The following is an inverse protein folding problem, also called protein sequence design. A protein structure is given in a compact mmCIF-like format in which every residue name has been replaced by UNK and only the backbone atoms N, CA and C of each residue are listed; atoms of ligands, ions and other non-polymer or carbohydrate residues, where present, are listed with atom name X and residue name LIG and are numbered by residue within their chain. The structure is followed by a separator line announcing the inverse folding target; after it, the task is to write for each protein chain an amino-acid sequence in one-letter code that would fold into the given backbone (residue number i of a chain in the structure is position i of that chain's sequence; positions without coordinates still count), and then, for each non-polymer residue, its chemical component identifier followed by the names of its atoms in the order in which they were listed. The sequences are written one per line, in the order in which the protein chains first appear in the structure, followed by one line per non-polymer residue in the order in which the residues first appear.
data_IF_508479146440
#
_entry.id   IF_508479146440
#
_cell.length_a   1.000
_cell.length_b   1.000
_cell.length_c   1.000
_cell.angle_alpha   90.00
_cell.angle_beta   90.00
_cell.angle_gamma   90.00
#
_symmetry.space_group_name_H-M   'P 1'
#
loop_
_entity.id
_entity.type
_entity.pdbx_description
1 polymer ?
#
# COMPACT_ATOMS: atom_id res chain seq x y z
N UNK A 1 8.34 -13.02 7.17
CA UNK A 1 6.85 -13.07 8.01
C UNK A 1 6.31 -11.87 8.89
N UNK A 2 5.34 -11.40 7.94
CA UNK A 2 4.69 -10.14 8.95
C UNK A 2 4.20 -10.69 10.10
N UNK A 3 3.82 -10.00 11.03
CA UNK A 3 3.50 -10.35 12.36
C UNK A 3 3.31 -9.30 13.33
N UNK A 4 2.48 -9.53 14.54
CA UNK A 4 2.12 -8.01 15.63
C UNK A 4 1.14 -7.35 14.91
N UNK A 5 1.57 -6.25 15.07
CA UNK A 5 1.12 -4.60 14.93
C UNK A 5 1.26 -4.01 13.79
N UNK A 6 0.59 -3.63 12.67
CA UNK A 6 0.84 -3.00 10.90
C UNK A 6 0.24 -2.36 11.03
N UNK A 7 -0.28 -1.09 11.79
CA UNK A 7 -1.32 0.27 10.93
C UNK A 7 -1.92 0.55 9.92
N UNK A 8 -2.51 0.53 9.53
CA UNK A 8 -3.37 1.43 7.95
C UNK A 8 -2.81 2.89 8.85
N UNK A 9 -2.02 3.18 7.76
CA UNK A 9 -1.78 4.38 7.85
C UNK A 9 -3.09 5.72 6.79
N UNK A 10 -3.13 6.60 7.52
CA UNK A 10 -3.89 7.65 7.04
C UNK A 10 -3.17 8.52 6.17
N UNK A 11 -3.43 9.22 5.06
CA UNK A 11 -3.08 9.66 3.83
C UNK A 11 -2.94 11.42 4.38
N UNK A 12 -2.21 12.04 4.90
CA UNK A 12 -2.46 13.26 4.78
C UNK A 12 -2.29 14.52 3.52
N UNK A 13 -3.23 14.83 3.05
CA UNK A 13 -3.82 15.68 2.38
C UNK A 13 -4.16 17.27 2.53
N UNK A 14 -3.29 18.53 1.92
CA UNK A 14 -4.05 19.48 2.48
C UNK A 14 -5.44 19.94 1.63
N UNK A 15 -5.91 21.28 2.11
CA UNK A 15 -6.84 22.07 1.32
C UNK A 15 -6.94 21.85 -0.45
N UNK A 16 -5.56 21.85 -0.96
CA UNK A 16 -4.93 22.41 -2.34
C UNK A 16 -4.71 21.13 -3.30
N UNK A 17 -4.82 19.42 -2.17
CA UNK A 17 -4.45 18.38 -2.67
C UNK A 17 -3.04 17.68 -2.38
N UNK A 18 -2.84 18.51 -2.43
CA UNK A 18 -0.61 18.47 -1.78
C UNK A 18 -0.56 17.59 -0.94
N UNK A 19 0.04 16.27 -0.69
CA UNK A 19 0.55 15.75 0.24
C UNK A 19 1.52 16.28 1.30
N UNK A 20 0.90 16.17 2.33
CA UNK A 20 1.40 16.72 3.73
C UNK A 20 3.01 16.17 4.14
N UNK A 21 3.82 16.13 3.22
CA UNK A 21 4.81 15.29 3.43
C UNK A 21 5.56 15.08 5.17
N UNK A 22 5.47 16.14 5.37
CA UNK A 22 6.33 15.99 7.29
C UNK A 22 4.92 15.82 8.26
N UNK A 23 3.95 15.50 7.70
CA UNK A 23 3.54 14.94 8.51
C UNK A 23 3.49 13.64 8.06
N UNK A 24 3.19 13.35 7.21
CA UNK A 24 2.85 11.62 6.89
C UNK A 24 4.50 11.15 7.53
N UNK A 25 5.57 11.66 6.93
CA UNK A 25 6.87 11.23 7.68
C UNK A 25 6.97 11.38 9.25
N UNK A 26 6.23 12.25 9.76
CA UNK A 26 6.50 12.34 11.51
C UNK A 26 5.18 10.82 12.19
N UNK A 27 4.53 10.76 11.53
CA UNK A 27 3.47 9.95 11.78
C UNK A 27 4.10 8.45 11.66
N UNK A 28 5.25 8.38 10.95
CA UNK A 28 5.79 7.01 10.37
C UNK A 28 6.55 6.83 11.47
N UNK A 29 7.53 7.82 11.59
CA UNK A 29 9.08 8.06 13.27
C UNK A 29 7.84 7.89 14.28
N UNK A 30 6.58 8.15 14.61
CA UNK A 30 5.94 8.32 15.93
C UNK A 30 5.30 6.97 16.35
N UNK A 31 5.11 6.24 15.21
CA UNK A 31 4.32 4.93 15.18
C UNK A 31 5.85 3.71 15.40
N UNK A 32 7.16 3.82 14.81
CA UNK A 32 7.95 3.01 15.02
C UNK A 32 8.50 3.37 16.31
N UNK A 33 8.77 4.28 16.60
CA UNK A 33 9.05 4.60 18.45
C UNK A 33 7.79 4.13 19.17
N UNK A 34 6.68 3.99 18.74
CA UNK A 34 5.96 3.44 19.74
C UNK A 34 5.80 1.78 19.52
N UNK A 35 6.36 1.22 18.92
CA UNK A 35 7.00 -0.05 18.42
C UNK A 35 5.77 -0.94 17.61
N UNK A 36 5.25 -0.09 16.36
CA UNK A 36 4.54 -1.25 15.71
C UNK A 36 5.84 -1.97 15.07
N UNK A 37 5.00 -3.61 14.27
CA UNK A 37 5.81 -4.05 13.50
C UNK A 37 5.88 -4.12 11.80
N UNK A 38 5.34 -3.24 11.40
CA UNK A 38 5.44 -2.86 10.28
C UNK A 38 4.59 -1.70 10.22
N UNK A 39 4.67 -1.13 8.17
CA UNK A 39 3.71 -0.29 8.26
C UNK A 39 2.92 -0.07 6.82
N UNK A 40 1.64 0.10 6.87
CA UNK A 40 0.34 -0.38 5.62
C UNK A 40 0.07 1.08 4.86
N UNK A 41 0.34 1.74 4.31
CA UNK A 41 0.14 2.95 3.01
C UNK A 41 -0.81 2.32 2.36
N UNK A 42 -2.24 2.83 1.97
CA UNK A 42 -2.80 3.00 0.90
C UNK A 42 -4.02 1.95 1.08
N UNK A 43 -4.37 1.19 1.96
CA UNK A 43 -5.12 0.84 3.24
C UNK A 43 -6.44 1.98 2.48
N UNK A 44 -7.79 1.63 3.47
CA UNK A 44 -8.92 1.67 3.37
C UNK A 44 -9.16 3.25 4.21
N UNK A 45 -7.95 2.90 5.50
CA UNK A 45 -7.69 4.14 6.43
C UNK A 45 -6.65 5.28 5.35
N UNK A 46 -6.07 5.06 4.50
CA UNK A 46 -5.22 6.07 3.55
C UNK A 46 -6.05 6.50 2.71
N UNK A 47 -7.28 5.77 2.46
CA UNK A 47 -8.01 6.80 1.44
C UNK A 47 -7.55 6.87 0.01
N UNK A 48 -7.00 5.45 -0.01
CA UNK A 48 -6.42 5.06 -1.32
C UNK A 48 -7.89 5.62 -2.73
N UNK A 49 -8.78 5.23 -2.67
CA UNK A 49 -9.95 5.53 -3.88
C UNK A 49 -9.94 7.17 -3.99
N UNK A 50 -9.57 7.90 -3.05
CA UNK A 50 -9.36 9.41 -3.67
C UNK A 50 -7.61 10.02 -3.91
N UNK A 51 -7.06 8.81 -4.19
CA UNK A 51 -5.75 9.47 -4.25
C UNK A 51 -5.64 9.29 -5.66
N UNK A 52 -5.03 10.02 -6.68
CA UNK A 52 -4.96 10.35 -7.53
C UNK A 52 -3.27 9.25 -7.81
N UNK A 53 -3.14 8.66 -8.59
CA UNK A 53 -2.09 7.58 -8.88
C UNK A 53 -0.59 8.37 -8.78
N UNK A 54 -0.38 9.14 -9.30
CA UNK A 54 0.72 10.19 -8.63
C UNK A 54 0.99 10.21 -7.09
N UNK A 55 -0.08 10.45 -6.66
CA UNK A 55 -0.06 10.92 -5.20
C UNK A 55 0.12 9.58 -4.48
N UNK A 56 -0.56 8.09 -4.36
CA UNK A 56 -0.21 6.63 -4.32
C UNK A 56 1.35 6.59 -4.54
N UNK A 57 1.78 6.39 -5.52
CA UNK A 57 3.03 6.50 -5.56
C UNK A 57 3.97 7.64 -4.47
N UNK A 58 3.55 8.38 -4.69
CA UNK A 58 4.83 9.23 -3.45
C UNK A 58 4.94 9.21 -2.35
N UNK A 59 3.45 9.06 -1.80
CA UNK A 59 2.84 8.19 -0.66
C UNK A 59 3.58 7.31 -0.06
N UNK A 60 4.12 5.99 -1.05
CA UNK A 60 4.45 4.76 -1.12
C UNK A 60 5.73 5.62 -0.61
N UNK A 61 6.50 5.66 -1.22
CA UNK A 61 8.08 6.51 -2.11
C UNK A 61 8.36 7.05 -0.54
N UNK A 62 7.51 7.82 0.24
CA UNK A 62 7.44 8.57 1.41
C UNK A 62 7.73 7.89 2.85
N UNK A 63 6.55 6.49 2.53
CA UNK A 63 6.36 5.79 3.90
C UNK A 63 8.00 4.70 4.13
N UNK A 64 8.33 3.97 2.21
CA UNK A 64 9.16 3.58 2.64
C UNK A 64 10.92 4.48 3.51
N UNK A 65 10.97 5.23 2.57
CA UNK A 65 11.64 6.05 3.13
C UNK A 65 11.98 6.74 4.30
N UNK A 66 10.69 7.07 5.09
CA UNK A 66 10.94 6.80 6.71
C UNK A 66 10.88 6.07 6.88
N UNK A 67 10.36 4.65 6.92
CA UNK A 67 11.05 3.34 7.58
C UNK A 67 12.47 3.09 7.81
N UNK A 68 12.72 3.42 6.58
CA UNK A 68 14.63 3.22 6.30
C UNK A 68 14.95 1.72 7.13
N UNK A 69 14.17 0.69 6.82
CA UNK A 69 13.99 -0.45 6.87
C UNK A 69 14.31 -1.30 8.32
N UNK A 70 13.57 -0.32 9.20
CA UNK A 70 13.55 -0.35 10.73
C UNK A 70 12.16 -1.13 10.61
N UNK A 71 11.34 -1.53 10.38
CA UNK A 71 10.12 -2.36 9.84
C UNK A 71 9.76 -2.30 8.88
N UNK A 72 8.99 -3.49 8.10
CA UNK A 72 8.59 -4.09 7.04
C UNK A 72 7.56 -2.87 6.38
N UNK A 73 7.63 -2.01 5.21
CA UNK A 73 6.35 -1.65 4.74
C UNK A 73 5.33 -2.63 3.52
N UNK A 74 4.05 -2.61 3.87
CA UNK A 74 3.46 -3.43 3.24
C UNK A 74 1.84 -2.63 2.52
N UNK A 75 2.53 -2.33 0.87
CA UNK A 75 1.87 -1.44 0.20
C UNK A 75 0.76 -1.79 0.20
N UNK A 76 -1.13 -1.20 0.21
CA UNK A 76 -1.98 -1.45 -0.43
C UNK A 76 -2.44 -1.25 -1.80
N UNK A 77 -2.35 -2.41 -2.52
CA UNK A 77 -2.62 -2.44 -3.86
C UNK A 77 -4.25 -2.60 -4.31
N UNK A 78 -5.01 -1.41 -4.59
CA UNK A 78 -6.66 -1.47 -5.41
C UNK A 78 -6.95 -1.22 -6.35
N UNK A 79 -7.15 -2.02 -6.79
CA UNK A 79 -7.69 -1.74 -8.29
C UNK A 79 -9.33 -2.55 -8.97
N UNK A 80 -9.61 -2.09 -9.98
CA UNK A 80 -11.22 -3.13 -10.44
C UNK A 80 -10.90 -3.80 -10.91
N UNK A 81 -9.38 -3.31 -12.37
CA UNK A 81 -8.67 -4.30 -13.38
C UNK A 81 -7.52 -4.76 -12.95
N UNK A 82 -7.01 -6.33 -13.21
CA UNK A 82 -5.88 -6.94 -12.87
C UNK A 82 -4.65 -6.35 -13.72
N UNK A 83 -4.50 -5.30 -14.93
CA UNK A 83 -3.70 -4.77 -15.19
C UNK A 83 -3.04 -3.44 -14.55
N UNK A 84 -4.35 -2.82 -14.00
CA UNK A 84 -4.09 -1.54 -13.05
C UNK A 84 -3.43 -1.96 -11.77
N UNK A 85 -4.27 -3.11 -11.38
CA UNK A 85 -3.23 -3.78 -9.73
C UNK A 85 -1.97 -4.60 -9.78
N UNK A 86 -1.27 -5.17 -11.33
CA UNK A 86 0.01 -5.57 -11.32
C UNK A 86 1.00 -4.43 -11.76
N UNK A 87 0.26 -3.40 -12.32
CA UNK A 87 1.02 -2.42 -12.35
C UNK A 87 1.45 -1.94 -11.28
N UNK A 88 0.54 -1.01 -10.42
CA UNK A 88 1.32 -0.75 -9.12
C UNK A 88 1.68 -1.55 -8.18
N UNK A 89 1.35 -2.54 -8.05
CA UNK A 89 2.04 -4.16 -7.53
C UNK A 89 3.49 -3.85 -8.02
N UNK A 90 3.74 -4.09 -8.92
CA UNK A 90 5.19 -3.99 -10.03
C UNK A 90 5.91 -2.18 -9.25
N UNK A 91 5.26 -1.73 -9.12
CA UNK A 91 5.96 0.00 -8.99
C UNK A 91 6.05 -0.10 -7.74
N UNK A 92 5.04 -0.50 -7.06
CA UNK A 92 5.68 -0.50 -5.33
C UNK A 92 6.54 -1.18 -4.44
N UNK A 93 6.98 -2.49 -5.65
CA UNK A 93 7.79 -3.35 -5.43
C UNK A 93 9.24 -2.61 -5.82
N UNK A 94 9.29 -1.71 -6.66
CA UNK A 94 10.47 -1.17 -7.22
C UNK A 94 10.77 0.13 -6.59
N UNK A 95 9.76 0.71 -5.99
CA UNK A 95 9.89 1.61 -4.55
C UNK A 95 10.24 1.26 -3.48
N UNK A 96 10.37 -0.02 -3.14
CA UNK A 96 11.38 -0.96 -2.28
C UNK A 96 10.13 -1.05 -1.19
N UNK A 97 9.24 -1.41 -1.53
CA UNK A 97 7.98 -2.32 -0.58
C UNK A 97 8.54 -3.80 -0.36
N UNK A 98 8.22 -3.99 1.31
CA UNK A 98 8.53 -5.57 1.41
C UNK A 98 7.72 -6.39 1.26
N UNK A 99 6.46 -6.06 1.24
CA UNK A 99 4.92 -6.77 1.00
C UNK A 99 3.91 -5.93 -0.01
N UNK A 100 3.48 -6.66 -0.50
CA UNK A 100 1.96 -6.19 -0.87
C UNK A 100 0.68 -6.67 -0.03
N UNK A 101 0.04 -5.74 0.14
CA UNK A 101 -1.54 -6.03 0.68
C UNK A 101 -2.42 -6.20 -0.59
N UNK A 102 -2.73 -7.05 -0.70
CA UNK A 102 -3.84 -7.11 -2.71
C UNK A 102 -5.45 -6.80 -1.48
N UNK A 103 -5.82 -6.24 -2.48
CA UNK A 103 -6.98 -5.65 -2.22
C UNK A 103 -8.02 -5.69 -3.68
N UNK A 104 -9.14 -6.45 -3.19
CA UNK A 104 -9.71 -6.60 -4.33
C UNK A 104 -10.83 -5.51 -4.61
N UNK A 105 -11.13 -4.89 -5.18
CA UNK A 105 -12.44 -3.84 -5.31
C UNK A 105 -13.15 -4.00 -6.60
N UNK A 106 -14.39 -4.34 -6.32
CA UNK A 106 -15.32 -4.77 -7.35
C UNK A 106 -16.58 -3.87 -6.99
N UNK A 107 -17.13 -3.80 -8.39
CA UNK A 107 -18.03 -2.69 -8.73
C UNK A 107 -19.69 -3.98 -8.88
N UNK A 108 -18.85 -4.93 -9.63
CA UNK A 108 -19.92 -5.86 -9.97
C UNK A 108 -19.92 -6.95 -9.23
N UNK A 109 -20.52 -8.17 -9.13
CA UNK A 109 -20.21 -9.54 -8.80
C UNK A 109 -19.20 -10.12 -9.48
N UNK A 110 -18.17 -10.66 -8.85
CA UNK A 110 -17.57 -11.61 -9.52
C UNK A 110 -17.10 -12.85 -9.20
N UNK A 111 -16.82 -13.73 -10.24
CA UNK A 111 -16.94 -15.14 -9.90
C UNK A 111 -15.49 -15.65 -9.49
N UNK A 112 -15.76 -16.97 -8.45
CA UNK A 112 -14.66 -17.58 -7.83
C UNK A 112 -13.33 -17.48 -8.62
N UNK A 113 -13.24 -17.80 -10.06
CA UNK A 113 -12.52 -17.86 -10.22
C UNK A 113 -11.88 -16.58 -10.99
N UNK A 114 -12.48 -15.57 -11.27
CA UNK A 114 -12.27 -14.25 -11.50
C UNK A 114 -11.20 -13.36 -10.34
N UNK A 115 -12.21 -13.72 -8.69
CA UNK A 115 -11.18 -13.50 -7.90
C UNK A 115 -9.41 -13.95 -7.93
N UNK A 116 -9.66 -15.41 -8.08
CA UNK A 116 -8.47 -16.39 -8.05
C UNK A 116 -7.72 -15.50 -9.07
N UNK A 117 -8.18 -15.25 -10.12
CA UNK A 117 -7.25 -15.26 -11.24
C UNK A 117 -6.25 -13.41 -10.50
N UNK A 118 -7.68 -12.52 -9.93
CA UNK A 118 -6.75 -10.99 -9.50
C UNK A 118 -5.73 -11.22 -8.85
N UNK A 119 -5.97 -12.35 -7.74
CA UNK A 119 -4.82 -12.49 -6.80
C UNK A 119 -3.22 -12.77 -7.58
N UNK A 120 -4.19 -14.37 -8.08
CA UNK A 120 -2.98 -14.95 -8.47
C UNK A 120 -1.52 -13.82 -9.40
N UNK A 121 -2.32 -13.31 -10.25
CA UNK A 121 -1.76 -12.29 -10.90
C UNK A 121 -0.84 -10.84 -10.52
N UNK A 122 -1.03 -10.47 -9.19
CA UNK A 122 -0.45 -9.46 -8.29
C UNK A 122 0.58 -10.72 -7.89
N UNK A 123 0.28 -11.86 -7.16
CA UNK A 123 1.54 -12.33 -6.93
C UNK A 123 2.69 -12.64 -7.74
N UNK A 124 2.19 -13.22 -9.07
CA UNK A 124 3.39 -13.56 -10.26
C UNK A 124 4.07 -11.90 -10.40
N UNK A 125 3.40 -11.04 -10.68
CA UNK A 125 4.11 -9.05 -10.77
C UNK A 125 5.29 -9.39 -10.14
N UNK A 126 5.27 -10.02 -8.58
CA UNK A 126 6.67 -8.87 -8.20
C UNK A 126 6.76 -10.43 -7.55
N UNK A 127 8.17 -10.54 -6.76
CA UNK A 127 8.56 -11.48 -6.01
C UNK A 127 8.58 -11.34 -4.59
N UNK A 128 7.30 -10.60 -4.34
CA UNK A 128 6.90 -9.76 -2.56
C UNK A 128 6.41 -10.85 -1.79
N UNK A 129 5.74 -10.64 -0.79
CA UNK A 129 5.17 -11.49 -0.14
C UNK A 129 3.67 -10.81 -0.51
N UNK A 130 2.59 -11.39 -0.44
CA UNK A 130 1.57 -10.66 -1.03
C UNK A 130 0.36 -11.24 0.48
N UNK A 131 0.15 -10.44 0.86
CA UNK A 131 -1.19 -10.86 1.90
C UNK A 131 -2.86 -10.26 1.16
N UNK A 132 -3.87 -11.07 1.63
CA UNK A 132 -4.93 -10.56 0.92
C UNK A 132 -5.63 -10.40 1.95
#
# INVERSE_FOLDING_TARGET
MFHGVIPYLVSPIDDAGNIKSDTLIRLCEDLIEAGVHGLTPLGSTGEFAYLSWAQRQRIVEIVVKAAKGRVPVVAGVASTTIANATAQARRFHELGCDGILAILESYFPLSDDGIFKYFKAIAEAVSLPVVL
#
